data_IF_782711986677
#
_entry.id   IF_782711986677
#
_cell.length_a   1.000
_cell.length_b   1.000
_cell.length_c   1.000
_cell.angle_alpha   90.00
_cell.angle_beta   90.00
_cell.angle_gamma   90.00
#
_symmetry.space_group_name_H-M   'P 1'
#
loop_
_entity.id
_entity.type
_entity.pdbx_description
1 polymer ?
#
# COMPACT_ATOMS: atom_id res chain seq x y z
N UNK A 1 -12.19 3.58 -16.04
CA UNK A 1 -12.63 5.03 -16.22
C UNK A 1 -12.92 5.42 -15.15
N UNK A 2 -12.84 4.53 -14.20
CA UNK A 2 -13.49 5.07 -12.54
C UNK A 2 -12.22 4.96 -11.68
N UNK A 3 -11.25 4.70 -11.67
CA UNK A 3 -9.80 5.04 -11.45
C UNK A 3 -9.40 6.56 -11.98
N UNK A 4 -9.47 6.71 -12.92
CA UNK A 4 -8.65 8.02 -13.96
C UNK A 4 -10.10 9.30 -13.34
N UNK A 5 -11.10 8.87 -12.76
CA UNK A 5 -12.01 9.95 -12.07
C UNK A 5 -11.80 10.64 -10.82
N UNK A 6 -10.72 9.80 -10.37
CA UNK A 6 -10.62 10.66 -9.16
C UNK A 6 -11.55 9.42 -7.75
N UNK A 7 -12.36 8.90 -7.79
CA UNK A 7 -13.80 8.39 -7.33
C UNK A 7 -12.97 7.12 -6.59
N UNK A 8 -11.74 7.17 -5.83
CA UNK A 8 -11.16 6.19 -5.46
C UNK A 8 -12.12 5.68 -3.66
N UNK A 9 -12.41 7.23 -3.27
CA UNK A 9 -13.18 6.69 -1.92
C UNK A 9 -14.10 5.81 -2.33
N UNK A 10 -14.81 5.62 -3.25
CA UNK A 10 -16.49 4.54 -3.76
C UNK A 10 -15.67 3.35 -3.93
N UNK A 11 -14.84 3.35 -4.53
CA UNK A 11 -14.00 1.89 -4.76
C UNK A 11 -13.61 1.21 -3.71
N UNK A 12 -12.98 2.24 -2.99
CA UNK A 12 -12.66 1.63 -1.24
C UNK A 12 -13.64 1.01 -0.73
N UNK A 13 -14.89 1.37 -0.58
CA UNK A 13 -16.30 1.42 0.13
C UNK A 13 -16.62 -0.01 -0.22
N UNK A 14 -16.64 0.06 -1.45
CA UNK A 14 -16.79 -1.29 -2.51
C UNK A 14 -15.91 -2.14 -2.09
N UNK A 15 -14.27 -2.49 -2.02
CA UNK A 15 -13.78 -3.25 -1.97
C UNK A 15 -13.47 -3.48 -0.49
N UNK A 16 -13.92 -2.41 0.09
CA UNK A 16 -13.58 -3.01 1.99
C UNK A 16 -15.00 -4.04 2.40
N UNK A 17 -15.69 -4.34 1.35
CA UNK A 17 -16.67 -5.62 1.79
C UNK A 17 -15.97 -6.76 2.11
N UNK A 18 -16.26 -7.44 3.09
CA UNK A 18 -15.77 -8.59 3.58
C UNK A 18 -16.46 -10.07 2.25
N UNK A 19 -17.02 -9.99 1.36
CA UNK A 19 -17.54 -10.68 0.52
C UNK A 19 -17.07 -10.62 -0.84
N UNK A 20 -16.32 -9.26 -0.95
CA UNK A 20 -15.84 -8.74 -2.37
C UNK A 20 -14.18 -8.93 -2.48
N UNK A 21 -13.69 -9.77 -1.64
CA UNK A 21 -12.07 -10.41 -1.39
C UNK A 21 -11.53 -10.97 -2.94
N UNK A 22 -12.81 -11.36 -3.47
CA UNK A 22 -12.55 -12.49 -4.80
C UNK A 22 -12.49 -11.44 -6.30
N UNK A 23 -13.53 -10.13 -5.86
CA UNK A 23 -13.29 -8.88 -6.86
C UNK A 23 -12.23 -7.95 -6.71
N UNK A 24 -11.76 -7.98 -5.59
CA UNK A 24 -10.23 -7.41 -5.68
C UNK A 24 -9.07 -7.77 -5.51
N UNK A 25 -8.98 -9.52 -5.52
CA UNK A 25 -8.04 -10.02 -5.94
C UNK A 25 -7.85 -10.06 -7.49
N UNK A 26 -8.91 -10.25 -8.37
CA UNK A 26 -8.99 -10.01 -9.72
C UNK A 26 -8.52 -8.83 -10.35
N UNK A 27 -8.89 -7.74 -9.67
CA UNK A 27 -8.56 -6.10 -9.73
C UNK A 27 -6.73 -6.72 -9.26
N UNK A 28 -6.36 -6.40 -8.09
CA UNK A 28 -5.02 -6.57 -8.40
C UNK A 28 -4.18 -7.26 -9.47
N UNK A 29 -4.79 -8.64 -9.10
CA UNK A 29 -4.22 -9.42 -10.64
C UNK A 29 -3.88 -8.55 -12.04
N UNK A 30 -5.46 -8.28 -12.51
CA UNK A 30 -5.23 -7.35 -13.40
C UNK A 30 -4.72 -5.92 -13.50
N UNK A 31 -4.25 -5.22 -12.40
CA UNK A 31 -3.08 -4.14 -12.64
C UNK A 31 -1.83 -4.66 -12.50
N UNK A 32 -1.73 -5.51 -11.98
CA UNK A 32 -0.43 -6.36 -12.13
C UNK A 32 0.46 -6.94 -13.11
N UNK A 33 -1.11 -7.81 -13.85
CA UNK A 33 -0.78 -8.16 -14.73
C UNK A 33 -0.67 -7.33 -16.24
N UNK A 34 -1.23 -6.26 -16.36
CA UNK A 34 -1.12 -5.12 -17.02
C UNK A 34 -0.42 -4.39 -17.23
N UNK A 35 0.25 -4.30 -16.13
CA UNK A 35 1.58 -3.09 -15.45
C UNK A 35 0.59 -1.98 -15.30
N UNK A 36 -0.45 -2.13 -14.92
CA UNK A 36 -0.93 -0.55 -14.61
C UNK A 36 -0.85 0.06 -13.05
N UNK A 37 0.16 -0.42 -12.88
CA UNK A 37 0.68 0.50 -11.74
C UNK A 37 0.96 1.56 -12.09
N UNK A 38 1.84 2.28 -12.82
CA UNK A 38 1.61 3.54 -13.08
C UNK A 38 0.46 4.29 -12.95
N UNK A 39 -0.38 4.37 -13.15
CA UNK A 39 -1.73 4.96 -13.08
C UNK A 39 -2.35 5.07 -11.21
N UNK A 40 -1.28 4.16 -10.51
CA UNK A 40 -1.98 4.36 -9.18
C UNK A 40 -1.00 5.47 -8.58
N UNK A 41 -2.02 6.42 -7.73
CA UNK A 41 -1.08 7.33 -6.72
C UNK A 41 -0.98 7.58 -5.71
N UNK A 42 -0.83 8.49 -4.96
CA UNK A 42 -0.85 8.33 -3.18
C UNK A 42 -2.11 7.82 -2.82
N UNK A 43 -2.76 8.63 -3.24
CA UNK A 43 -4.32 8.20 -2.59
C UNK A 43 -4.81 6.98 -2.68
N UNK A 44 -4.33 6.35 -4.10
CA UNK A 44 -4.69 4.70 -4.55
C UNK A 44 -4.13 4.17 -3.13
N UNK A 45 -2.85 4.44 -3.16
CA UNK A 45 -1.92 2.85 -2.44
C UNK A 45 -2.57 3.78 -0.38
N UNK A 46 -3.12 4.81 -0.26
CA UNK A 46 -3.44 5.01 1.39
C UNK A 46 -4.77 4.27 1.24
N UNK A 47 -5.73 4.12 0.29
CA UNK A 47 -6.75 3.02 0.35
C UNK A 47 -7.11 2.03 -0.04
N UNK A 48 -5.85 1.43 -0.56
CA UNK A 48 -5.01 0.22 -1.15
C UNK A 48 -4.81 -0.91 0.28
N UNK A 49 -4.31 -0.23 1.10
CA UNK A 49 -3.05 -0.77 1.41
C UNK A 49 -3.64 -1.13 2.84
N UNK A 50 -4.89 -0.56 3.16
CA UNK A 50 -6.16 -1.35 4.62
C UNK A 50 -6.87 -2.89 4.24
N UNK A 51 -7.48 -2.59 2.80
CA UNK A 51 -7.71 -3.53 2.05
C UNK A 51 -6.81 -5.08 1.81
N UNK A 52 -5.39 -4.41 1.67
CA UNK A 52 -4.41 -5.56 1.36
C UNK A 52 -4.27 -6.07 2.53
N UNK A 53 -3.73 -5.24 3.69
CA UNK A 53 -3.92 -5.95 4.97
C UNK A 53 -4.90 -6.85 5.70
N UNK A 54 -5.97 -6.61 4.78
CA UNK A 54 -7.10 -7.47 5.96
C UNK A 54 -7.11 -8.49 5.06
N UNK A 55 -6.90 -8.53 3.58
CA UNK A 55 -6.78 -10.11 3.01
C UNK A 55 -5.46 -10.81 3.66
N UNK A 56 -4.12 -10.27 4.14
CA UNK A 56 -2.72 -10.84 4.30
C UNK A 56 -3.58 -12.08 5.80
N UNK A 57 -4.94 -11.59 6.15
CA UNK A 57 -5.65 -12.30 7.51
C UNK A 57 -6.51 -13.49 6.96
N UNK A 58 -6.65 -13.48 5.25
CA UNK A 58 -7.86 -14.27 4.32
C UNK A 58 -7.07 -16.15 4.86
N UNK A 59 -7.89 -16.69 5.03
CA UNK A 59 -8.04 -18.14 5.42
C UNK A 59 -7.41 -18.55 3.49
N UNK A 60 -7.44 -18.18 2.42
CA UNK A 60 -7.20 -18.79 1.07
C UNK A 60 -5.62 -17.57 0.79
N UNK A 61 -4.68 -19.09 0.83
CA UNK A 61 -3.49 -18.79 0.38
C UNK A 61 -3.27 -17.95 -0.91
N UNK A 62 -4.14 -18.14 -1.53
CA UNK A 62 -4.64 -17.61 -3.04
C UNK A 62 -4.65 -15.67 -3.38
N UNK A 63 -5.41 -15.83 -1.99
CA UNK A 63 -5.47 -14.14 -1.59
C UNK A 63 -4.62 -13.90 -0.88
N UNK A 64 -3.97 -14.46 -0.12
CA UNK A 64 -2.68 -13.73 0.69
C UNK A 64 -1.81 -13.45 0.11
N UNK A 65 -1.09 -14.51 -1.29
CA UNK A 65 0.00 -14.49 -2.50
C UNK A 65 -0.36 -13.12 -3.30
N UNK A 66 -1.61 -12.83 -3.48
CA UNK A 66 -2.07 -11.70 -4.64
C UNK A 66 -2.38 -10.90 -3.34
N UNK A 67 -2.08 -10.63 -2.30
CA UNK A 67 -2.08 -9.55 -1.03
C UNK A 67 -0.75 -8.81 -1.09
N UNK A 68 -0.09 -10.19 -1.14
CA UNK A 68 1.78 -10.01 -0.88
C UNK A 68 2.68 -9.35 -2.36
N UNK A 69 2.20 -9.35 -3.17
CA UNK A 69 2.49 -9.33 -4.77
C UNK A 69 2.04 -7.91 -4.76
N UNK A 70 0.86 -7.34 -4.35
CA UNK A 70 0.18 -5.68 -5.14
C UNK A 70 0.82 -5.07 -3.92
N UNK A 71 1.18 -5.62 -2.33
CA UNK A 71 2.03 -4.70 -1.53
C UNK A 71 3.31 -4.61 -1.91
N UNK A 72 4.10 -5.40 -2.22
CA UNK A 72 5.31 -5.15 -3.40
C UNK A 72 5.35 -4.54 -4.05
N UNK A 73 4.21 -4.26 -5.24
CA UNK A 73 4.52 -3.40 -5.90
C UNK A 73 4.49 -2.04 -5.71
N UNK A 74 3.20 -1.73 -4.72
CA UNK A 74 3.19 -0.36 -3.91
C UNK A 74 3.97 0.01 -3.12
N UNK A 75 4.81 -1.19 -2.65
CA UNK A 75 5.90 -0.35 -1.94
C UNK A 75 7.23 -0.07 -2.97
N UNK A 76 7.29 -0.96 -3.91
CA UNK A 76 8.33 -0.33 -4.34
C UNK A 76 8.01 1.08 -5.78
N UNK A 77 6.78 1.51 -5.86
CA UNK A 77 6.43 2.58 -6.32
C UNK A 77 6.00 4.09 -5.72
N UNK A 78 6.29 3.50 -4.26
CA UNK A 78 5.61 4.92 -3.30
C UNK A 78 6.87 4.95 -2.24
N UNK A 79 7.69 3.74 -2.31
CA UNK A 79 8.03 4.26 -1.25
C UNK A 79 9.66 5.20 -1.20
N UNK A 80 10.35 5.32 -2.19
CA UNK A 80 10.96 6.94 -2.78
C UNK A 80 10.22 8.00 -2.35
N UNK A 81 8.74 8.25 -2.73
CA UNK A 81 7.97 9.55 -2.80
C UNK A 81 7.17 9.34 -1.31
N UNK A 82 7.06 8.49 -0.44
CA UNK A 82 6.94 8.74 0.74
C UNK A 82 8.34 8.66 1.97
N UNK A 83 9.48 7.98 1.39
CA UNK A 83 10.91 8.72 2.48
C UNK A 83 11.10 9.76 2.11
N UNK A 84 11.12 10.60 0.83
CA UNK A 84 11.77 11.63 0.97
C UNK A 84 10.61 12.46 1.05
N UNK A 85 9.39 12.07 0.92
CA UNK A 85 8.47 13.88 1.86
C UNK A 85 8.75 13.60 3.15
N UNK A 86 8.70 12.58 3.80
CA UNK A 86 8.95 12.21 5.19
C UNK A 86 10.31 12.74 5.81
N UNK A 87 11.53 13.14 5.17
CA UNK A 87 12.64 13.47 5.71
C UNK A 87 12.80 14.96 5.03
N UNK A 88 12.00 15.44 4.21
CA UNK A 88 11.75 17.06 3.40
C UNK A 88 11.39 17.82 4.59
N UNK A 89 10.14 16.84 5.03
CA UNK A 89 9.02 17.77 6.46
C UNK A 89 9.76 17.78 7.94
N UNK A 90 10.91 16.30 7.97
CA UNK A 90 10.93 16.77 9.36
C UNK A 90 11.68 17.81 10.00
N UNK A 91 12.19 18.44 9.35
CA UNK A 91 13.06 19.72 9.61
C UNK A 91 11.85 20.98 10.04
N UNK A 92 10.95 20.52 9.42
CA UNK A 92 9.80 21.94 9.67
C UNK A 92 8.67 21.76 10.48
N UNK A 93 7.90 22.56 11.00
CA UNK A 93 7.21 22.72 11.73
C UNK A 93 6.14 22.53 11.35
N UNK A 94 5.49 21.48 11.40
CA UNK A 94 3.76 21.24 10.18
C UNK A 94 3.04 22.61 10.22
N UNK A 95 2.44 23.59 11.00
CA UNK A 95 2.23 24.79 10.97
C UNK A 95 2.68 25.99 9.86
N UNK A 96 4.08 25.56 9.45
CA UNK A 96 4.79 26.48 8.55
C UNK A 96 4.88 25.78 6.99
N UNK A 97 4.44 24.58 6.72
CA UNK A 97 4.34 23.86 6.03
C UNK A 97 2.85 24.46 4.86
N UNK A 98 2.98 24.55 3.61
CA UNK A 98 1.64 24.87 2.81
C UNK A 98 0.10 23.91 2.87
N UNK A 99 -0.97 23.93 2.80
CA UNK A 99 -1.52 22.84 2.83
C UNK A 99 -1.74 21.58 2.01
N UNK A 100 -1.04 21.94 0.59
CA UNK A 100 -0.66 20.87 0.11
C UNK A 100 0.82 19.91 0.29
N UNK A 101 1.37 20.30 0.95
CA UNK A 101 2.77 19.82 1.33
C UNK A 101 1.81 19.24 2.73
N UNK A 102 0.92 19.73 3.55
CA UNK A 102 0.57 19.06 4.78
C UNK A 102 -0.23 17.84 4.57
N UNK A 103 -0.91 17.72 3.44
CA UNK A 103 -1.49 16.95 3.05
C UNK A 103 -1.07 15.59 2.59
N UNK A 104 -0.01 16.03 1.99
CA UNK A 104 0.92 15.16 1.31
C UNK A 104 2.03 14.06 2.19
N UNK A 105 2.09 15.75 3.20
CA UNK A 105 3.14 14.20 4.58
C UNK A 105 1.87 13.44 5.89
N UNK A 106 0.50 14.24 5.29
CA UNK A 106 -0.12 13.18 6.14
C UNK A 106 -0.37 12.04 5.60
N UNK A 107 -0.76 11.92 4.11
CA UNK A 107 -0.72 10.42 3.24
C UNK A 107 0.42 9.48 3.28
N UNK A 108 1.42 9.90 3.44
CA UNK A 108 2.68 9.64 3.05
C UNK A 108 3.01 8.73 4.78
N UNK A 109 2.51 9.57 5.73
CA UNK A 109 2.25 8.83 6.98
C UNK A 109 1.88 8.09 7.25
N UNK A 110 0.38 8.14 6.70
CA UNK A 110 -0.35 7.21 7.14
C UNK A 110 -0.21 5.80 5.84
N UNK A 111 -0.07 6.19 5.04
CA UNK A 111 0.72 5.02 4.06
C UNK A 111 1.93 4.09 4.95
N UNK A 112 2.84 4.69 5.62
CA UNK A 112 3.86 4.19 6.24
C UNK A 112 3.51 3.45 7.30
N UNK A 113 2.43 3.80 8.13
CA UNK A 113 1.88 3.18 9.10
C UNK A 113 1.09 1.90 9.11
N UNK A 114 0.44 1.95 7.52
CA UNK A 114 -0.01 0.57 6.84
C UNK A 114 1.10 -0.13 6.46
N UNK A 115 2.31 0.23 6.23
CA UNK A 115 3.31 -1.07 5.87
C UNK A 115 3.98 -1.09 6.79
N UNK A 116 4.39 -0.20 7.91
CA UNK A 116 4.20 -0.91 9.30
C UNK A 116 3.84 -2.73 10.06
N UNK A 117 1.95 -1.71 10.03
CA UNK A 117 1.36 -2.91 10.51
C UNK A 117 0.94 -3.97 9.60
N UNK A 118 1.40 -3.62 8.27
CA UNK A 118 1.66 -4.97 7.30
C UNK A 118 2.61 -5.82 7.56
N UNK A 119 3.98 -5.39 8.00
CA UNK A 119 5.36 -5.78 8.22
C UNK A 119 5.36 -6.94 9.85
N UNK A 120 4.39 -6.10 10.83
CA UNK A 120 4.08 -6.94 11.86
C UNK A 120 3.36 -8.40 11.88
N UNK A 121 2.36 -8.15 10.54
CA UNK A 121 1.61 -9.39 9.83
C UNK A 121 2.39 -10.43 9.64
N UNK A 122 3.54 -9.75 8.74
CA UNK A 122 4.16 -10.92 8.24
C UNK A 122 4.63 -12.06 8.94
N UNK A 123 4.13 -13.47 8.84
CA UNK A 123 4.95 -14.13 10.02
C UNK A 123 6.54 -14.51 9.28
N UNK A 124 7.19 -15.43 9.84
CA UNK A 124 8.60 -15.37 9.45
C UNK A 124 8.90 -16.91 8.37
N UNK A 125 7.73 -17.51 8.75
CA UNK A 125 7.30 -18.93 8.18
C UNK A 125 6.76 -19.43 6.99
N UNK A 126 5.86 -17.87 6.65
CA UNK A 126 4.76 -18.40 5.56
C UNK A 126 4.95 -17.63 4.41
N UNK A 127 6.02 -16.69 4.52
CA UNK A 127 6.81 -15.98 2.83
C UNK A 127 7.03 -17.23 2.54
N UNK A 128 6.50 -18.02 1.57
CA UNK A 128 7.32 -19.25 0.46
C UNK A 128 8.56 -18.65 -0.27
N UNK A 129 9.38 -19.22 -0.77
CA UNK A 129 10.67 -18.70 -1.71
C UNK A 129 10.44 -17.32 -2.50
N UNK A 130 9.15 -17.27 -2.90
CA UNK A 130 8.96 -15.87 -4.22
C UNK A 130 8.71 -14.88 -3.18
N UNK A 131 8.54 -14.39 -1.71
CA UNK A 131 8.43 -13.64 -0.97
C UNK A 131 9.58 -13.25 -0.27
N UNK A 132 10.83 -14.04 0.05
CA UNK A 132 11.51 -14.11 1.09
C UNK A 132 12.24 -12.82 0.90
N UNK A 133 12.48 -12.41 0.01
CA UNK A 133 13.20 -10.82 -0.21
C UNK A 133 12.20 -9.51 0.62
N UNK A 134 10.82 -10.18 0.04
CA UNK A 134 9.64 -9.07 0.30
C UNK A 134 9.90 -7.75 1.90
N UNK A 135 10.06 -9.39 3.25
CA UNK A 135 10.65 -8.75 4.67
C UNK A 135 11.48 -8.76 4.64
N UNK A 136 12.61 -8.43 3.94
CA UNK A 136 13.68 -7.33 4.44
C UNK A 136 13.62 -6.23 3.96
N UNK A 137 13.51 -5.70 2.61
CA UNK A 137 12.70 -4.98 1.93
C UNK A 137 12.03 -4.12 2.68
N UNK A 138 10.77 -4.29 3.13
CA UNK A 138 9.67 -3.84 3.69
C UNK A 138 10.75 -2.99 4.89
N UNK A 139 11.49 -4.26 5.99
CA UNK A 139 12.13 -3.42 6.96
C UNK A 139 13.19 -2.41 7.09
N UNK A 140 13.83 -2.57 5.63
CA UNK A 140 14.02 -1.64 5.29
C UNK A 140 13.51 -0.46 4.81
N UNK A 141 12.87 -0.15 4.22
CA UNK A 141 11.99 0.80 4.16
C UNK A 141 11.29 1.46 5.23
N UNK A 142 10.91 0.79 6.25
CA UNK A 142 10.59 1.42 7.42
C UNK A 142 11.29 2.11 8.36
N UNK A 143 12.68 1.37 8.37
CA UNK A 143 14.30 2.25 9.05
C UNK A 143 14.61 3.18 8.64
N UNK A 144 14.22 3.20 7.35
CA UNK A 144 14.98 4.37 6.42
C UNK A 144 14.16 5.52 6.59
N UNK A 145 12.86 5.84 6.46
CA UNK A 145 12.37 6.53 6.49
C UNK A 145 11.51 7.87 7.93
#
# INVERSE_FOLDING_TARGET
>A
DLWARGDIASISSILNMPQDHAVFCDFARAVVQQRLDSVLNLDACLVLLPILRDLLSSKYDDFVATALQFIEVLLQNFSGLIADTRKSCSNIPERQLDLPREDRLRKCNACHDHFREIHKLLPESQLGSRFAGFKPTLQAFLTGC
#
